data_IF_639255297074
#
_entry.id   IF_639255297074
#
_cell.length_a   1.000
_cell.length_b   1.000
_cell.length_c   1.000
_cell.angle_alpha   90.00
_cell.angle_beta   90.00
_cell.angle_gamma   90.00
#
_symmetry.space_group_name_H-M   'P 1'
#
loop_
_entity.id
_entity.type
_entity.pdbx_description
1 polymer ?
#
# COMPACT_ATOMS: atom_id res chain seq x y z
N UNK A 1 -54.80 24.67 -22.17
CA UNK A 1 -54.68 23.05 -21.88
C UNK A 1 -53.17 22.59 -21.97
N UNK A 2 -52.60 23.38 -20.74
CA UNK A 2 -50.84 22.86 -20.42
C UNK A 2 -50.66 21.38 -20.24
N UNK A 3 -50.23 20.70 -21.06
CA UNK A 3 -50.05 19.54 -21.18
C UNK A 3 -48.92 19.46 -20.28
N UNK A 4 -49.51 18.21 -18.80
CA UNK A 4 -48.56 17.91 -17.37
C UNK A 4 -47.22 17.58 -18.16
N UNK A 5 -45.73 18.46 -18.24
CA UNK A 5 -44.83 17.98 -18.21
C UNK A 5 -44.31 17.06 -17.16
N UNK A 6 -44.91 16.94 -16.14
CA UNK A 6 -44.66 16.43 -14.87
C UNK A 6 -44.90 14.77 -14.94
N UNK A 7 -45.69 14.44 -15.36
CA UNK A 7 -46.23 12.96 -15.77
C UNK A 7 -45.29 11.97 -16.68
N UNK A 8 -44.89 13.11 -17.80
CA UNK A 8 -43.69 12.25 -18.78
C UNK A 8 -42.33 12.43 -17.96
N UNK A 9 -41.99 13.15 -16.69
CA UNK A 9 -40.86 13.37 -15.99
C UNK A 9 -41.32 11.88 -15.01
N UNK A 10 -41.88 11.56 -14.64
CA UNK A 10 -42.55 10.44 -13.55
C UNK A 10 -42.19 8.77 -14.14
N UNK A 11 -42.81 9.60 -15.79
CA UNK A 11 -42.62 8.03 -16.67
C UNK A 11 -41.83 7.76 -17.17
N UNK A 12 -40.33 8.74 -17.36
CA UNK A 12 -39.25 8.43 -17.84
C UNK A 12 -38.33 8.29 -17.00
N UNK A 13 -38.73 8.63 -15.40
CA UNK A 13 -37.80 8.25 -14.16
C UNK A 13 -37.67 6.81 -13.91
N UNK A 14 -39.04 6.14 -14.11
CA UNK A 14 -39.72 4.85 -13.76
C UNK A 14 -39.16 4.53 -14.64
N UNK A 15 -39.50 4.18 -16.05
CA UNK A 15 -38.47 3.21 -17.33
C UNK A 15 -37.22 3.42 -17.26
N UNK A 16 -36.17 4.60 -17.03
CA UNK A 16 -34.89 4.72 -16.46
C UNK A 16 -34.80 3.50 -15.15
N UNK A 17 -35.58 3.46 -14.19
CA UNK A 17 -35.23 2.41 -13.03
C UNK A 17 -35.23 1.15 -13.41
N UNK A 18 -36.32 0.75 -14.57
CA UNK A 18 -36.48 -0.39 -15.12
C UNK A 18 -35.64 -1.44 -16.38
N UNK A 19 -35.19 -0.17 -16.34
CA UNK A 19 -34.15 -0.81 -17.75
C UNK A 19 -32.50 -1.24 -16.95
N UNK A 20 -32.37 -0.99 -15.79
CA UNK A 20 -31.10 -1.65 -15.53
C UNK A 20 -30.65 -3.18 -15.79
N UNK A 21 -29.88 -3.15 -16.48
CA UNK A 21 -29.63 -4.29 -17.37
C UNK A 21 -28.52 -4.66 -15.53
N UNK A 22 -28.64 -6.07 -15.08
CA UNK A 22 -28.15 -6.16 -14.73
C UNK A 22 -26.93 -6.90 -14.77
N UNK A 23 -25.35 -5.91 -14.44
CA UNK A 23 -24.41 -6.92 -15.11
C UNK A 23 -23.78 -8.07 -14.62
N UNK A 24 -22.86 -8.70 -14.99
CA UNK A 24 -22.82 -9.97 -15.00
C UNK A 24 -21.75 -10.12 -14.18
N UNK A 25 -22.62 -11.11 -12.93
CA UNK A 25 -21.73 -10.87 -11.45
C UNK A 25 -20.28 -11.64 -12.12
N UNK A 26 -19.32 -11.64 -11.69
CA UNK A 26 -18.02 -11.97 -11.73
C UNK A 26 -18.34 -13.83 -11.65
N UNK A 27 -17.99 -14.11 -12.52
CA UNK A 27 -18.59 -15.25 -13.08
C UNK A 27 -17.23 -16.35 -12.45
N UNK A 28 -18.46 -17.62 -11.69
CA UNK A 28 -18.13 -18.31 -10.59
C UNK A 28 -17.44 -19.56 -11.56
N UNK A 29 -16.35 -19.16 -12.28
CA UNK A 29 -15.02 -19.72 -12.63
C UNK A 29 -14.64 -20.52 -11.18
N UNK A 30 -14.35 -21.46 -11.08
CA UNK A 30 -13.54 -22.39 -10.11
C UNK A 30 -12.05 -22.06 -9.89
N UNK A 31 -11.70 -21.40 -11.55
CA UNK A 31 -10.25 -21.34 -11.75
C UNK A 31 -9.66 -19.90 -11.07
N UNK A 32 -10.66 -19.10 -10.94
CA UNK A 32 -10.44 -17.67 -10.41
C UNK A 32 -11.08 -17.50 -8.77
N UNK A 33 -11.02 -18.87 -8.18
CA UNK A 33 -11.07 -18.76 -7.01
C UNK A 33 -10.45 -18.96 -6.24
N UNK A 34 -9.55 -18.83 -4.76
CA UNK A 34 -8.61 -19.23 -3.89
C UNK A 34 -9.29 -20.12 -2.79
N UNK A 35 -9.37 -21.18 -2.23
CA UNK A 35 -10.26 -21.57 -1.25
C UNK A 35 -9.12 -22.78 -0.26
N UNK A 36 -9.63 -22.21 0.70
CA UNK A 36 -8.53 -22.83 1.81
C UNK A 36 -9.84 -23.86 2.73
N UNK A 37 -9.48 -24.73 3.63
CA UNK A 37 -10.11 -25.63 4.71
C UNK A 37 -9.95 -25.55 6.12
N UNK A 38 -9.01 -25.02 6.35
CA UNK A 38 -8.59 -24.35 7.44
C UNK A 38 -8.64 -22.64 7.65
N UNK A 39 -8.79 -22.08 8.70
CA UNK A 39 -8.33 -20.93 9.13
C UNK A 39 -6.95 -20.66 9.46
N UNK A 40 -6.56 -19.15 8.89
CA UNK A 40 -4.98 -18.90 8.97
C UNK A 40 -4.65 -18.92 10.32
N UNK A 41 -3.15 -19.59 10.07
CA UNK A 41 -2.59 -19.28 11.93
C UNK A 41 -1.19 -18.12 11.68
N UNK A 42 -1.19 -17.69 10.93
CA UNK A 42 -0.09 -17.04 10.45
C UNK A 42 -0.73 -15.48 9.32
N UNK A 43 0.27 -15.11 9.12
CA UNK A 43 0.04 -13.32 8.35
C UNK A 43 0.08 -14.20 6.66
N UNK A 44 1.14 -15.14 6.51
CA UNK A 44 1.24 -15.41 5.08
C UNK A 44 0.21 -16.48 4.59
N UNK A 45 -0.90 -17.31 5.49
CA UNK A 45 -2.15 -17.78 5.07
C UNK A 45 -3.29 -17.21 4.71
N UNK A 46 -2.96 -15.93 5.36
CA UNK A 46 -4.32 -15.11 5.23
C UNK A 46 -4.56 -14.68 4.26
N UNK A 47 -5.93 -14.01 3.85
CA UNK A 47 -6.56 -13.42 2.51
C UNK A 47 -6.25 -11.81 2.11
N UNK A 48 -5.58 -11.67 1.29
CA UNK A 48 -5.22 -10.39 1.11
C UNK A 48 -6.87 -9.69 0.70
N UNK A 49 -7.31 -8.31 0.94
CA UNK A 49 -8.55 -8.02 -0.18
C UNK A 49 -8.17 -6.36 0.48
N UNK A 50 -8.79 -5.70 -0.71
CA UNK A 50 -8.67 -4.22 -0.47
C UNK A 50 -8.94 -3.58 -1.63
N UNK A 51 -9.47 -2.12 -1.88
CA UNK A 51 -9.34 -1.04 -2.93
C UNK A 51 -8.72 -0.23 -3.30
N UNK A 52 -7.44 -0.31 -2.96
CA UNK A 52 -6.15 0.86 -3.70
C UNK A 52 -5.59 1.13 -2.23
N UNK A 53 -6.70 2.47 -1.75
CA UNK A 53 -6.00 2.84 -0.06
C UNK A 53 -6.54 1.77 0.63
N UNK A 54 -7.67 1.11 1.11
CA UNK A 54 -7.49 0.45 2.27
C UNK A 54 -7.46 -1.31 1.86
N UNK A 55 -6.34 -2.23 2.61
CA UNK A 55 -6.36 -3.13 2.53
C UNK A 55 -6.72 -4.13 3.81
N UNK A 56 -7.10 -4.99 3.64
CA UNK A 56 -7.59 -6.31 4.80
C UNK A 56 -6.57 -7.66 5.20
N UNK A 57 -6.14 -8.36 5.71
CA UNK A 57 -6.33 -9.71 5.63
C UNK A 57 -6.92 -10.18 6.63
N UNK A 58 -7.72 -11.08 6.34
CA UNK A 58 -8.75 -11.98 7.06
C UNK A 58 -8.09 -13.40 7.10
N UNK A 59 -8.83 -13.29 7.96
CA UNK A 59 -7.48 -14.64 8.92
C UNK A 59 -8.84 -15.86 9.10
N UNK A 60 -10.29 -16.07 8.75
CA UNK A 60 -10.98 -16.94 8.82
C UNK A 60 -11.73 -17.71 10.44
N UNK A 61 -11.33 -17.01 11.34
CA UNK A 61 -11.16 -17.72 12.48
C UNK A 61 -12.47 -17.87 12.84
N UNK A 62 -13.32 -18.95 13.35
CA UNK A 62 -14.66 -19.70 13.35
C UNK A 62 -15.40 -18.70 14.47
N UNK A 63 -14.72 -19.20 16.11
CA UNK A 63 -14.99 -18.33 17.27
C UNK A 63 -14.45 -16.68 16.97
N UNK A 64 -13.76 -16.16 16.81
CA UNK A 64 -13.32 -15.36 16.47
C UNK A 64 -12.43 -14.93 15.34
N UNK A 65 -13.00 -13.99 14.72
CA UNK A 65 -12.13 -13.39 13.21
C UNK A 65 -11.12 -12.20 13.40
N UNK A 66 -10.12 -12.98 13.08
CA UNK A 66 -9.04 -11.61 12.99
C UNK A 66 -9.02 -10.62 11.76
N UNK A 67 -9.21 -9.56 11.39
CA UNK A 67 -9.09 -8.90 10.13
C UNK A 67 -8.02 -7.68 10.88
N UNK A 68 -6.52 -7.85 10.15
CA UNK A 68 -5.57 -6.74 9.47
C UNK A 68 -5.67 -6.01 8.92
N UNK A 69 -6.17 -4.49 9.08
CA UNK A 69 -6.28 -3.41 8.39
C UNK A 69 -4.84 -2.86 8.31
N UNK A 70 -4.44 -2.48 7.19
CA UNK A 70 -4.03 -1.19 6.59
C UNK A 70 -4.71 -0.63 5.44
N UNK A 71 -3.55 0.74 5.29
CA UNK A 71 -4.27 1.88 4.95
C UNK A 71 -2.94 2.90 4.36
N UNK A 72 -3.21 2.85 3.19
CA UNK A 72 -2.04 3.09 1.95
C UNK A 72 -1.07 4.63 2.92
N UNK A 73 -1.48 5.61 3.33
CA UNK A 73 -0.96 6.80 3.69
C UNK A 73 -0.57 7.11 4.99
N UNK A 74 -0.34 5.80 5.96
CA UNK A 74 -0.02 5.78 7.20
C UNK A 74 1.92 5.20 6.82
N UNK A 75 2.56 6.06 7.06
CA UNK A 75 3.82 6.14 6.96
C UNK A 75 4.41 6.72 7.92
N UNK A 76 5.56 6.31 8.77
CA UNK A 76 6.41 6.79 9.57
C UNK A 76 7.72 7.78 8.98
N UNK A 77 7.57 9.12 9.69
CA UNK A 77 8.57 9.64 9.55
C UNK A 77 7.80 11.23 9.43
N UNK A 78 8.48 12.60 9.11
CA UNK A 78 8.21 13.90 8.37
C UNK A 78 8.44 14.09 7.30
N UNK A 79 7.92 15.04 6.80
CA UNK A 79 8.51 15.93 5.27
C UNK A 79 9.77 16.12 5.81
N UNK A 80 10.84 15.74 4.61
CA UNK A 80 12.45 15.75 5.17
C UNK A 80 12.84 16.34 3.44
N UNK A 81 13.73 17.22 3.51
CA UNK A 81 14.19 16.96 2.30
C UNK A 81 15.61 16.87 2.23
N UNK A 82 15.73 15.39 1.28
CA UNK A 82 16.84 14.39 2.00
C UNK A 82 18.22 14.55 0.14
N UNK A 83 17.57 15.50 -0.30
CA UNK A 83 18.72 15.67 -1.37
C UNK A 83 20.44 16.23 -0.76
N UNK A 84 20.84 15.03 -1.52
CA UNK A 84 22.57 14.94 -0.98
C UNK A 84 23.02 16.40 -2.05
N UNK A 85 23.32 17.47 -1.09
CA UNK A 85 24.16 18.64 -2.24
C UNK A 85 25.46 18.03 -3.22
N UNK A 86 25.90 16.97 -2.40
CA UNK A 86 27.74 16.77 -3.41
C UNK A 86 27.18 15.77 -4.36
N UNK A 87 25.86 15.30 -4.34
CA UNK A 87 25.14 14.46 -5.56
C UNK A 87 25.56 14.65 -7.04
N UNK A 88 25.36 16.04 -7.10
CA UNK A 88 25.72 16.32 -8.36
C UNK A 88 26.88 16.61 -9.23
N UNK A 89 27.97 17.19 -8.17
CA UNK A 89 29.51 17.08 -8.13
C UNK A 89 30.26 15.85 -8.40
N UNK A 90 29.42 14.25 -7.95
CA UNK A 90 30.10 13.45 -7.91
C UNK A 90 29.58 12.01 -8.92
N UNK A 91 28.29 12.91 -9.66
CA UNK A 91 27.71 11.90 -10.71
C UNK A 91 28.93 11.69 -12.09
N UNK A 92 29.65 12.95 -12.44
CA UNK A 92 30.53 12.24 -13.59
C UNK A 92 31.46 11.15 -12.98
N UNK A 93 32.13 11.23 -12.18
CA UNK A 93 33.25 10.35 -11.75
C UNK A 93 32.65 8.82 -11.23
N UNK A 94 31.42 8.91 -10.66
CA UNK A 94 30.53 7.99 -10.94
C UNK A 94 30.27 7.31 -12.11
N UNK A 95 29.60 7.89 -12.99
CA UNK A 95 29.31 7.42 -14.10
C UNK A 95 30.59 6.57 -15.06
N UNK A 96 31.83 7.28 -14.94
CA UNK A 96 32.98 6.49 -15.47
C UNK A 96 33.48 5.49 -15.15
N UNK A 97 33.53 5.20 -13.42
CA UNK A 97 33.96 4.48 -12.94
C UNK A 97 32.65 3.43 -13.32
N UNK A 98 31.88 3.05 -13.33
CA UNK A 98 30.58 2.18 -14.08
C UNK A 98 31.01 2.14 -15.31
N UNK A 99 31.19 2.75 -16.63
CA UNK A 99 32.40 2.47 -17.41
C UNK A 99 33.25 1.53 -17.45
N UNK A 100 34.31 1.88 -16.76
CA UNK A 100 35.30 0.96 -16.57
C UNK A 100 35.11 -0.35 -16.02
N UNK A 101 33.92 -0.65 -15.51
CA UNK A 101 33.57 -1.59 -14.88
C UNK A 101 34.21 -1.81 -13.17
N UNK A 102 34.24 -1.14 -12.93
CA UNK A 102 35.20 -0.80 -11.61
C UNK A 102 34.19 -0.70 -10.18
N UNK A 103 33.36 -1.37 -10.38
CA UNK A 103 32.06 -1.53 -9.45
C UNK A 103 32.83 -1.88 -7.34
N UNK A 104 33.79 -1.83 -7.72
CA UNK A 104 33.83 -2.03 -6.58
C UNK A 104 34.18 -0.79 -5.63
N UNK A 105 34.63 0.40 -6.58
CA UNK A 105 35.06 1.60 -5.68
C UNK A 105 33.48 2.44 -5.12
N UNK A 106 32.62 2.35 -5.60
CA UNK A 106 31.19 2.55 -5.08
C UNK A 106 30.39 2.65 -4.35
N UNK A 107 30.98 1.14 -3.21
CA UNK A 107 31.01 0.58 -1.92
C UNK A 107 32.25 1.68 -0.94
N UNK A 108 33.00 2.28 -2.10
CA UNK A 108 34.48 2.51 -0.73
C UNK A 108 34.55 3.85 -0.77
N UNK A 109 34.04 4.68 -1.64
CA UNK A 109 33.61 6.10 -1.42
C UNK A 109 32.39 5.87 -0.14
N UNK A 110 32.60 6.16 1.22
CA UNK A 110 31.62 7.05 1.66
C UNK A 110 31.17 8.16 1.18
N UNK A 111 30.75 8.20 0.26
CA UNK A 111 29.65 9.39 -0.11
C UNK A 111 28.38 9.64 0.92
N UNK A 112 28.44 10.38 0.96
CA UNK A 112 27.08 11.01 1.60
C UNK A 112 25.89 10.19 1.92
N UNK A 113 25.89 9.88 0.05
CA UNK A 113 24.80 8.75 -0.48
C UNK A 113 24.48 7.33 0.43
N UNK A 114 25.13 6.97 0.98
CA UNK A 114 25.15 5.78 1.81
C UNK A 114 24.54 6.40 3.82
N UNK A 115 24.55 7.56 4.07
CA UNK A 115 24.52 8.09 5.00
C UNK A 115 22.99 8.63 5.21
N UNK A 116 22.68 8.89 4.07
CA UNK A 116 20.85 9.74 4.43
C UNK A 116 19.78 8.14 4.79
N UNK A 117 20.10 6.63 4.45
CA UNK A 117 19.14 5.67 4.44
C UNK A 117 19.34 5.22 5.68
N UNK A 118 19.82 6.07 6.68
CA UNK A 118 19.82 4.92 7.67
C UNK A 118 18.53 5.81 8.75
N UNK A 119 17.77 6.08 7.66
CA UNK A 119 15.97 6.16 8.06
C UNK A 119 15.19 6.47 7.08
N UNK A 120 15.43 5.79 6.01
CA UNK A 120 14.65 5.99 4.79
C UNK A 120 13.84 4.12 5.20
N UNK A 121 13.29 4.12 6.03
CA UNK A 121 12.25 3.26 5.51
C UNK A 121 11.99 2.72 4.36
N UNK A 122 12.19 2.02 3.58
CA UNK A 122 11.26 1.58 2.24
C UNK A 122 10.70 0.28 3.50
N UNK A 123 9.23 0.89 2.79
CA UNK A 123 7.87 0.15 3.58
C UNK A 123 8.59 -1.31 4.13
N UNK A 124 9.25 -1.61 5.49
CA UNK A 124 8.99 -2.68 5.91
C UNK A 124 7.35 -3.05 6.95
N UNK A 125 7.11 -3.78 6.53
CA UNK A 125 5.55 -4.34 7.46
C UNK A 125 5.97 -4.45 8.64
N UNK A 126 4.89 -3.58 9.27
CA UNK A 126 5.23 -3.00 10.74
C UNK A 126 4.90 -4.53 11.68
N UNK A 127 6.38 -5.19 11.88
CA UNK A 127 6.90 -6.23 13.06
C UNK A 127 7.02 -5.42 14.43
N UNK A 128 5.74 -4.96 14.57
CA UNK A 128 6.19 -5.06 16.31
C UNK A 128 6.89 -6.11 16.82
N UNK A 129 8.16 -5.64 17.44
CA UNK A 129 8.39 -6.63 18.36
C UNK A 129 7.76 -6.48 19.55
N UNK A 130 7.36 -8.00 19.75
CA UNK A 130 6.46 -8.08 21.06
C UNK A 130 7.05 -7.73 22.51
N UNK A 131 8.31 -6.82 22.48
CA UNK A 131 9.23 -6.68 23.78
C UNK A 131 9.54 -5.09 23.70
N UNK A 132 8.90 -4.04 23.77
CA UNK A 132 9.40 -3.42 24.57
C UNK A 132 8.85 -2.77 25.75
N UNK A 133 9.65 -2.98 26.88
CA UNK A 133 9.46 -2.24 28.54
C UNK A 133 9.83 -0.70 28.40
N UNK A 134 9.70 0.00 29.26
CA UNK A 134 9.08 1.31 28.91
C UNK A 134 10.17 2.06 28.70
N UNK A 135 10.20 2.54 27.34
CA UNK A 135 11.27 3.88 26.63
C UNK A 135 11.06 4.58 27.30
N UNK A 136 12.57 5.27 27.48
CA UNK A 136 12.89 6.32 28.60
C UNK A 136 12.35 7.44 27.14
N UNK A 137 11.37 8.71 27.91
CA UNK A 137 11.25 9.57 26.90
C UNK A 137 12.12 10.74 27.55
N UNK A 138 13.30 11.13 26.37
CA UNK A 138 13.94 12.17 26.31
C UNK A 138 13.27 13.20 25.43
N UNK A 139 12.57 14.57 26.16
CA UNK A 139 12.51 15.58 25.32
C UNK A 139 13.77 16.31 25.51
N UNK A 140 13.95 16.60 23.98
CA UNK A 140 14.88 18.06 24.16
C UNK A 140 14.45 18.81 23.71
N UNK A 141 13.93 20.52 24.17
CA UNK A 141 13.49 21.74 23.63
C UNK A 141 14.39 22.15 22.87
#
# INVERSE_FOLDING_TARGET
MRKSNHFKICVAVILLFLLRVPAPAQGNDPALKIWFNKPASSWNEALPVGNGSLGAMVFGGTARERLQLNEESVWTGAPRWDANPEARRNLPAVRQLLLEGNNRCLALHRTPWSCGLRNVAYGNSMELPEHLGPLPVRRRY
#
